data_IF_961246607772
#
_entry.id   IF_961246607772
#
_cell.length_a   1.000
_cell.length_b   1.000
_cell.length_c   1.000
_cell.angle_alpha   90.00
_cell.angle_beta   90.00
_cell.angle_gamma   90.00
#
_symmetry.space_group_name_H-M   'P 1'
#
loop_
_entity.id
_entity.type
_entity.pdbx_description
1 polymer ?
#
# COMPACT_ATOMS: atom_id res chain seq x y z
N UNK A 1 -71.77 84.98 67.06
CA UNK A 1 -71.61 85.34 65.13
C UNK A 1 -70.72 84.91 64.91
N UNK A 2 -71.29 83.92 63.71
CA UNK A 2 -70.35 83.67 62.16
C UNK A 2 -68.66 82.65 63.04
N UNK A 3 -69.14 81.72 62.66
CA UNK A 3 -67.99 80.87 62.62
C UNK A 3 -67.65 79.91 61.55
N UNK A 4 -66.16 79.24 61.33
CA UNK A 4 -65.79 78.40 60.74
C UNK A 4 -66.21 78.19 59.45
N UNK A 5 -65.43 77.49 58.45
CA UNK A 5 -64.07 76.74 58.46
C UNK A 5 -63.84 75.68 57.56
N UNK A 6 -62.62 75.81 56.75
CA UNK A 6 -62.34 74.22 55.74
C UNK A 6 -62.72 73.51 54.33
N UNK A 7 -62.44 73.86 53.60
CA UNK A 7 -61.98 71.93 52.84
C UNK A 7 -62.37 71.50 51.22
N UNK A 8 -61.06 71.26 51.10
CA UNK A 8 -60.75 70.64 49.45
C UNK A 8 -61.20 70.78 47.86
N UNK A 9 -61.07 70.34 47.18
CA UNK A 9 -60.74 69.28 46.37
C UNK A 9 -59.80 69.48 44.99
N UNK A 10 -59.18 68.44 44.19
CA UNK A 10 -58.67 68.65 43.19
C UNK A 10 -59.37 67.83 42.03
N UNK A 11 -59.03 68.52 40.85
CA UNK A 11 -59.86 67.98 39.60
C UNK A 11 -58.91 68.25 38.34
N UNK A 12 -59.19 66.84 37.71
CA UNK A 12 -58.09 66.49 36.73
C UNK A 12 -58.39 66.99 35.14
N UNK A 13 -57.21 67.65 34.49
CA UNK A 13 -58.09 67.79 33.04
C UNK A 13 -56.93 66.56 32.21
N UNK A 14 -57.78 66.05 31.54
CA UNK A 14 -57.41 64.79 31.10
C UNK A 14 -56.81 65.05 29.31
N UNK A 15 -55.56 65.74 29.30
CA UNK A 15 -55.10 65.13 27.85
C UNK A 15 -55.44 64.43 26.84
N UNK A 16 -56.09 64.16 25.61
CA UNK A 16 -56.12 62.94 24.33
C UNK A 16 -54.84 63.28 23.86
N UNK A 17 -53.58 62.46 24.31
CA UNK A 17 -52.75 62.14 23.10
C UNK A 17 -52.86 60.67 22.27
N UNK A 18 -52.76 60.61 21.30
CA UNK A 18 -53.01 59.47 20.63
C UNK A 18 -51.39 58.90 20.70
N UNK A 19 -51.57 57.65 21.98
CA UNK A 19 -49.77 56.79 21.41
C UNK A 19 -50.41 56.02 20.54
N UNK A 20 -49.76 56.26 20.07
CA UNK A 20 -49.78 54.50 18.68
C UNK A 20 -48.96 53.38 19.71
N UNK A 21 -50.49 53.05 19.88
CA UNK A 21 -49.90 51.53 20.80
C UNK A 21 -48.76 50.83 19.21
N UNK A 22 -47.95 50.73 19.62
CA UNK A 22 -46.93 49.65 19.16
C UNK A 22 -47.19 48.72 19.92
N UNK A 23 -48.23 47.70 18.73
CA UNK A 23 -48.48 45.80 19.12
C UNK A 23 -47.25 45.59 18.94
N UNK A 24 -46.67 44.80 20.14
CA UNK A 24 -45.45 44.27 19.80
C UNK A 24 -45.40 43.19 18.71
N UNK A 25 -45.01 43.48 17.81
CA UNK A 25 -44.82 42.03 17.21
C UNK A 25 -43.81 41.17 18.00
N UNK A 26 -44.30 40.09 18.78
CA UNK A 26 -43.33 39.23 19.39
C UNK A 26 -42.55 38.42 18.45
N UNK A 27 -41.51 38.35 18.54
CA UNK A 27 -40.19 37.46 17.67
C UNK A 27 -40.26 36.16 17.91
N UNK A 28 -41.59 35.83 16.92
CA UNK A 28 -41.78 34.36 16.96
C UNK A 28 -40.62 33.33 16.56
N UNK A 29 -40.30 33.02 17.71
CA UNK A 29 -39.36 31.86 17.40
C UNK A 29 -39.31 30.86 16.43
N UNK A 30 -38.98 30.52 15.39
CA UNK A 30 -38.44 30.25 14.08
C UNK A 30 -37.60 28.85 14.63
N UNK A 31 -38.59 27.95 14.96
CA UNK A 31 -38.09 26.24 15.77
C UNK A 31 -38.23 25.37 14.23
N UNK A 32 -36.80 25.03 13.69
CA UNK A 32 -36.94 23.70 12.87
C UNK A 32 -37.01 22.20 13.63
N UNK A 33 -37.20 21.53 12.46
CA UNK A 33 -37.59 19.69 13.01
C UNK A 33 -35.89 19.51 14.07
N UNK A 34 -36.15 18.73 14.77
CA UNK A 34 -35.15 18.09 15.18
C UNK A 34 -35.28 16.31 15.22
N UNK A 35 -34.64 15.86 14.52
CA UNK A 35 -34.35 14.66 14.05
C UNK A 35 -32.95 13.55 14.41
N UNK A 36 -33.54 11.91 14.40
CA UNK A 36 -32.44 11.42 14.72
C UNK A 36 -31.99 10.19 13.95
N UNK A 37 -30.66 9.55 13.37
CA UNK A 37 -30.96 8.76 12.89
C UNK A 37 -30.04 7.53 13.28
N UNK A 38 -31.28 7.26 13.32
CA UNK A 38 -31.19 5.58 14.57
C UNK A 38 -30.64 4.34 14.12
N UNK A 39 -30.36 4.03 12.86
CA UNK A 39 -29.64 2.86 12.27
C UNK A 39 -29.42 2.63 11.16
N UNK A 40 -28.18 2.27 10.74
CA UNK A 40 -27.81 2.24 9.47
C UNK A 40 -27.17 0.79 9.15
N UNK A 41 -27.98 0.03 8.40
CA UNK A 41 -27.88 -1.46 8.66
C UNK A 41 -27.68 -1.72 6.93
N UNK A 42 -25.71 -2.48 6.34
CA UNK A 42 -25.70 -2.64 5.41
C UNK A 42 -25.87 -4.07 5.04
N UNK A 43 -27.26 -4.37 4.18
CA UNK A 43 -27.87 -5.52 3.44
C UNK A 43 -27.37 -5.74 1.87
N UNK A 44 -26.84 -5.55 1.60
CA UNK A 44 -25.75 -5.57 0.02
C UNK A 44 -24.82 -5.32 0.25
N UNK A 45 -23.66 -5.55 -0.89
CA UNK A 45 -22.42 -4.73 -1.26
C UNK A 45 -23.82 -3.04 -1.64
N UNK A 46 -24.49 -3.28 -2.51
CA UNK A 46 -25.11 -2.16 -3.53
C UNK A 46 -26.15 -1.44 -2.81
N UNK A 47 -26.73 -2.07 -1.07
CA UNK A 47 -27.48 -1.31 -0.61
C UNK A 47 -27.60 -1.20 0.82
N UNK A 48 -27.76 -0.39 1.50
CA UNK A 48 -27.75 0.01 3.09
C UNK A 48 -29.34 0.03 3.33
N UNK A 49 -30.18 -0.36 4.27
CA UNK A 49 -31.08 0.07 4.88
C UNK A 49 -30.61 1.14 6.20
N UNK A 50 -31.67 2.50 6.28
CA UNK A 50 -31.26 3.29 6.94
C UNK A 50 -32.85 3.61 7.93
N UNK A 51 -33.15 3.65 9.25
CA UNK A 51 -34.09 4.13 10.09
C UNK A 51 -33.80 5.89 10.94
N UNK A 52 -34.87 6.39 11.23
CA UNK A 52 -34.92 7.72 11.17
C UNK A 52 -35.97 7.91 12.49
N UNK A 53 -35.84 8.72 13.35
CA UNK A 53 -36.82 9.19 14.12
C UNK A 53 -37.24 10.93 14.18
N UNK A 54 -37.92 11.60 14.25
CA UNK A 54 -38.20 12.71 14.34
C UNK A 54 -38.62 13.24 15.83
N UNK A 55 -37.54 13.83 16.40
CA UNK A 55 -37.78 13.79 17.94
C UNK A 55 -38.51 15.01 17.87
N UNK A 56 -38.92 16.27 17.32
CA UNK A 56 -39.35 17.17 17.52
C UNK A 56 -39.94 17.83 16.12
N UNK A 57 -41.09 18.19 15.97
CA UNK A 57 -41.70 19.18 14.37
C UNK A 57 -40.80 20.37 14.54
N UNK A 58 -40.47 20.68 15.55
CA UNK A 58 -40.15 22.44 15.69
C UNK A 58 -42.02 23.13 15.83
N UNK A 59 -42.00 24.29 15.10
CA UNK A 59 -43.05 25.38 15.03
C UNK A 59 -44.13 25.00 13.68
N UNK A 60 -44.01 23.95 13.01
CA UNK A 60 -44.79 23.91 11.89
C UNK A 60 -44.64 22.24 11.50
N UNK A 61 -46.15 22.23 10.85
CA UNK A 61 -45.94 20.63 10.30
C UNK A 61 -44.33 20.16 9.79
N UNK A 62 -44.23 19.11 9.55
CA UNK A 62 -43.19 18.69 8.61
C UNK A 62 -43.88 18.32 7.16
N UNK A 63 -43.19 19.03 6.62
CA UNK A 63 -43.10 19.06 4.74
C UNK A 63 -42.29 18.20 3.60
N UNK A 64 -41.45 17.80 4.68
CA UNK A 64 -40.30 16.93 3.82
C UNK A 64 -39.46 16.08 5.02
N UNK A 65 -39.45 14.74 4.77
CA UNK A 65 -38.02 13.80 5.39
C UNK A 65 -37.55 13.28 4.78
N UNK A 66 -36.33 12.65 5.22
CA UNK A 66 -35.65 11.38 4.41
C UNK A 66 -34.30 11.27 4.86
N UNK A 67 -33.91 11.22 3.49
CA UNK A 67 -31.80 10.75 3.97
C UNK A 67 -31.12 11.47 2.89
N UNK A 68 -30.02 11.99 3.35
CA UNK A 68 -28.87 12.33 2.53
C UNK A 68 -27.41 11.55 2.72
N UNK A 69 -26.74 11.62 1.70
CA UNK A 69 -26.02 10.46 1.77
C UNK A 69 -24.64 11.12 0.12
N UNK A 70 -23.15 11.04 0.48
CA UNK A 70 -22.25 11.05 -0.02
C UNK A 70 -20.72 10.47 0.27
N UNK A 71 -20.12 10.60 -0.69
CA UNK A 71 -19.00 10.03 -0.43
C UNK A 71 -17.90 10.92 0.51
N UNK A 72 -17.90 12.45 0.20
CA UNK A 72 -17.61 13.29 1.40
C UNK A 72 -18.72 13.81 2.07
N UNK A 73 -18.13 14.10 3.33
CA UNK A 73 -18.36 14.70 4.82
C UNK A 73 -19.92 15.83 4.47
N UNK A 74 -20.53 15.50 5.58
CA UNK A 74 -21.65 16.62 5.41
C UNK A 74 -22.57 16.69 4.46
N UNK A 75 -23.19 15.30 3.80
CA UNK A 75 -24.29 16.00 2.95
C UNK A 75 -25.92 15.90 3.43
N UNK A 76 -26.32 17.09 2.15
CA UNK A 76 -27.06 17.99 2.27
C UNK A 76 -28.41 17.28 1.20
N UNK A 77 -29.35 17.53 1.43
CA UNK A 77 -30.78 17.76 0.53
C UNK A 77 -30.41 17.61 -0.73
N UNK A 78 -29.09 18.43 -1.40
CA UNK A 78 -28.59 18.78 -2.83
C UNK A 78 -27.75 18.03 -3.12
N UNK A 79 -27.68 16.89 -2.14
CA UNK A 79 -26.13 15.81 -2.59
C UNK A 79 -27.01 14.63 -3.05
N UNK A 80 -27.16 13.35 -3.22
CA UNK A 80 -27.98 12.30 -3.23
C UNK A 80 -28.87 12.23 -1.76
N UNK A 81 -29.82 12.17 -2.64
CA UNK A 81 -30.85 12.21 -1.05
C UNK A 81 -32.29 11.59 -1.86
N UNK A 82 -33.28 11.42 -0.69
CA UNK A 82 -34.23 10.61 -0.56
C UNK A 82 -35.54 11.32 0.05
N UNK A 83 -36.95 11.39 -0.54
CA UNK A 83 -37.87 11.93 0.57
C UNK A 83 -38.71 10.62 0.65
N UNK A 84 -39.51 10.77 2.09
CA UNK A 84 -40.35 9.81 2.61
C UNK A 84 -41.52 10.46 2.86
N UNK A 85 -41.61 11.99 2.42
CA UNK A 85 -43.20 12.50 2.46
C UNK A 85 -42.96 13.58 3.72
N UNK A 86 -44.26 13.56 3.99
CA UNK A 86 -44.50 14.55 5.42
C UNK A 86 -44.74 13.71 6.25
N UNK A 87 -45.02 14.50 7.85
CA UNK A 87 -45.85 14.52 8.80
C UNK A 87 -44.38 13.66 9.92
N UNK A 88 -44.73 13.80 11.23
CA UNK A 88 -43.70 13.38 12.36
C UNK A 88 -43.01 12.10 12.74
N UNK A 89 -44.14 10.66 12.01
CA UNK A 89 -43.63 9.76 11.99
C UNK A 89 -42.22 9.47 12.09
N UNK A 90 -41.71 7.84 12.28
CA UNK A 90 -40.97 7.61 12.11
C UNK A 90 -40.68 6.77 10.35
N UNK A 91 -39.68 7.06 10.29
CA UNK A 91 -39.03 6.86 8.51
C UNK A 91 -37.79 5.86 8.48
N UNK A 92 -37.71 4.83 7.37
CA UNK A 92 -37.14 4.23 7.15
C UNK A 92 -36.60 4.22 5.19
N UNK A 93 -35.53 3.81 4.88
CA UNK A 93 -35.39 3.54 3.38
C UNK A 93 -34.47 2.34 3.47
N UNK A 94 -34.41 2.16 1.76
CA UNK A 94 -33.13 1.45 1.35
C UNK A 94 -32.73 2.51 0.82
N UNK A 95 -31.01 2.43 0.45
CA UNK A 95 -30.26 3.68 -0.29
C UNK A 95 -29.98 2.53 -1.17
N UNK A 96 -30.38 2.46 -2.25
CA UNK A 96 -29.59 1.37 -3.55
C UNK A 96 -28.62 1.80 -4.42
N UNK A 97 -28.14 1.10 -5.51
CA UNK A 97 -27.06 1.76 -6.02
C UNK A 97 -25.97 2.35 -5.54
N UNK A 98 -25.40 2.25 -4.96
CA UNK A 98 -24.32 2.55 -4.07
C UNK A 98 -23.12 1.52 -4.26
N UNK A 99 -21.82 2.12 -4.53
CA UNK A 99 -20.51 1.41 -5.24
C UNK A 99 -20.42 0.13 -3.75
N UNK A 100 -19.95 -0.83 -4.60
CA UNK A 100 -19.33 -1.50 -3.53
C UNK A 100 -18.18 -0.94 -2.35
N UNK A 101 -17.49 -1.41 -1.38
CA UNK A 101 -16.11 -1.45 -1.51
C UNK A 101 -15.69 0.23 -0.95
N UNK A 102 -16.98 0.97 -0.69
CA UNK A 102 -17.03 2.61 -0.51
C UNK A 102 -17.57 2.82 0.85
N UNK A 103 -16.64 3.57 1.19
CA UNK A 103 -17.25 5.03 2.41
C UNK A 103 -18.14 5.70 2.06
N UNK A 104 -19.35 5.69 2.71
CA UNK A 104 -20.39 6.80 2.70
C UNK A 104 -20.60 7.65 4.10
N UNK A 105 -21.11 8.99 3.74
CA UNK A 105 -21.11 9.90 4.82
C UNK A 105 -22.79 10.15 4.87
N UNK A 106 -23.95 9.89 5.79
CA UNK A 106 -25.22 9.69 5.75
C UNK A 106 -26.15 10.45 6.95
N UNK A 107 -27.11 11.11 6.59
CA UNK A 107 -27.56 11.91 7.69
C UNK A 107 -29.01 11.79 7.20
N UNK A 108 -29.83 11.82 8.03
CA UNK A 108 -31.38 11.82 8.33
C UNK A 108 -31.69 13.33 8.22
N UNK A 109 -32.95 13.74 7.08
CA UNK A 109 -33.27 15.23 7.31
C UNK A 109 -34.82 15.39 7.77
N UNK A 110 -34.68 16.40 8.08
CA UNK A 110 -36.33 16.61 8.03
C UNK A 110 -36.78 18.27 7.46
N UNK A 111 -37.86 18.64 7.09
CA UNK A 111 -38.19 20.38 6.78
C UNK A 111 -39.38 20.65 6.82
N UNK A 112 -39.27 21.59 7.40
CA UNK A 112 -40.81 22.48 8.24
C UNK A 112 -40.68 23.77 7.71
N UNK A 113 -41.88 24.62 7.78
CA UNK A 113 -41.49 26.07 7.25
C UNK A 113 -40.81 27.13 8.02
N UNK A 114 -40.24 26.35 8.83
CA UNK A 114 -38.70 27.20 9.31
C UNK A 114 -37.70 26.53 9.03
N UNK A 115 -37.69 25.51 7.85
CA UNK A 115 -36.43 25.10 6.87
C UNK A 115 -36.43 23.59 7.64
N UNK A 116 -34.74 23.08 6.70
CA UNK A 116 -34.57 21.82 6.74
C UNK A 116 -33.55 21.67 8.20
N UNK A 117 -33.85 20.44 8.80
CA UNK A 117 -32.52 20.38 10.00
C UNK A 117 -31.85 18.59 9.27
N UNK A 118 -30.76 18.35 10.33
CA UNK A 118 -30.16 17.25 9.96
C UNK A 118 -29.82 16.41 11.01
N UNK A 119 -29.38 15.18 11.19
CA UNK A 119 -29.19 14.34 11.94
C UNK A 119 -28.03 15.06 12.46
N UNK A 120 -27.17 14.52 13.41
CA UNK A 120 -25.66 13.68 13.57
C UNK A 120 -25.46 13.10 12.43
N UNK A 121 -24.12 13.29 11.86
CA UNK A 121 -23.48 12.29 10.69
C UNK A 121 -22.97 10.89 11.45
N UNK A 122 -23.48 9.79 10.45
CA UNK A 122 -22.96 8.34 10.51
C UNK A 122 -22.30 8.42 9.10
N UNK A 123 -21.07 7.05 9.23
CA UNK A 123 -20.92 6.74 7.88
C UNK A 123 -20.70 5.41 8.02
N UNK A 124 -20.89 4.94 6.64
CA UNK A 124 -21.08 3.16 6.40
C UNK A 124 -20.25 3.07 5.57
N UNK A 125 -19.44 1.55 5.29
CA UNK A 125 -18.48 1.27 4.35
C UNK A 125 -19.56 -0.21 4.05
N UNK A 126 -19.80 -0.09 2.17
CA UNK A 126 -20.44 -0.91 1.70
C UNK A 126 -19.95 -2.50 1.57
N UNK A 127 -20.31 -3.21 1.91
CA UNK A 127 -20.25 -4.89 1.62
C UNK A 127 -19.24 -4.80 0.24
N UNK A 128 -18.03 -5.43 0.30
CA UNK A 128 -17.53 -5.83 -1.37
C UNK A 128 -17.91 -6.91 -1.42
N UNK A 129 -17.69 -7.12 -3.09
CA UNK A 129 -18.53 -8.25 -3.60
C UNK A 129 -18.17 -9.43 -2.90
N UNK A 130 -16.81 -9.51 -2.78
CA UNK A 130 -16.48 -11.03 -2.23
C UNK A 130 -16.61 -11.07 -0.59
N UNK A 131 -17.17 -10.26 0.22
CA UNK A 131 -17.46 -10.73 1.65
C UNK A 131 -18.12 -11.88 1.81
N UNK A 132 -19.69 -12.01 0.56
CA UNK A 132 -20.09 -13.38 0.74
C UNK A 132 -19.78 -14.52 0.99
N UNK A 133 -18.23 -14.62 -0.21
CA UNK A 133 -17.59 -15.51 -0.97
C UNK A 133 -16.21 -15.56 -0.33
N UNK A 134 -15.69 -15.59 1.33
CA UNK A 134 -14.47 -15.47 1.96
C UNK A 134 -14.67 -17.02 2.20
N UNK A 135 -13.10 -17.61 2.13
CA UNK A 135 -12.76 -18.56 2.53
C UNK A 135 -11.44 -18.73 3.83
N UNK A 136 -11.60 -19.24 4.73
CA UNK A 136 -10.62 -18.80 5.60
C UNK A 136 -9.55 -19.70 6.49
N UNK A 137 -9.79 -21.25 5.73
CA UNK A 137 -9.12 -21.61 6.18
C UNK A 137 -7.98 -21.98 5.01
N UNK A 138 -6.44 -22.66 5.25
CA UNK A 138 -5.21 -22.68 4.59
C UNK A 138 -5.41 -23.40 2.95
N UNK A 139 -5.44 -23.00 2.22
CA UNK A 139 -5.31 -23.37 0.68
C UNK A 139 -4.26 -24.32 -0.01
N UNK A 140 -4.19 -25.43 0.22
CA UNK A 140 -3.10 -26.27 -0.89
C UNK A 140 -3.44 -27.31 -2.00
N UNK A 141 -3.36 -26.71 -3.17
CA UNK A 141 -3.60 -27.37 -4.69
C UNK A 141 -2.53 -28.10 -4.92
N UNK A 142 -2.70 -29.76 -5.16
CA UNK A 142 -1.39 -29.92 -5.79
C UNK A 142 -1.24 -30.70 -6.71
N UNK A 143 -2.78 -31.11 -7.43
CA UNK A 143 -3.14 -31.13 -8.45
C UNK A 143 -4.02 -30.29 -9.45
N UNK A 144 -4.18 -31.10 -10.93
CA UNK A 144 -4.86 -30.20 -11.40
C UNK A 144 -6.95 -30.72 -11.18
N UNK A 145 -6.99 -31.75 -10.68
CA UNK A 145 -8.55 -32.27 -9.73
C UNK A 145 -8.60 -30.99 -8.66
N UNK A 146 -8.07 -30.70 -7.87
CA UNK A 146 -7.80 -29.94 -6.72
C UNK A 146 -8.24 -28.50 -6.69
N UNK A 147 -7.64 -28.12 -8.24
CA UNK A 147 -7.42 -26.69 -8.90
C UNK A 147 -9.30 -26.68 -9.10
N UNK A 148 -10.16 -27.47 -9.93
CA UNK A 148 -10.97 -27.63 -10.46
C UNK A 148 -11.97 -27.80 -9.47
N UNK A 149 -12.04 -28.48 -7.95
CA UNK A 149 -12.37 -28.59 -7.07
C UNK A 149 -12.90 -27.20 -6.35
N UNK A 150 -11.80 -26.66 -6.17
CA UNK A 150 -11.56 -25.35 -5.68
C UNK A 150 -12.38 -24.18 -6.24
N UNK A 151 -12.37 -24.19 -7.94
CA UNK A 151 -12.65 -23.18 -8.56
C UNK A 151 -14.43 -23.74 -8.41
N UNK A 152 -14.57 -24.77 -8.90
CA UNK A 152 -16.44 -25.00 -8.02
C UNK A 152 -16.99 -24.46 -7.09
N UNK A 153 -16.13 -24.37 -6.15
CA UNK A 153 -16.52 -23.30 -4.66
C UNK A 153 -17.03 -21.71 -5.49
N UNK A 154 -16.24 -21.41 -6.30
CA UNK A 154 -16.71 -20.03 -6.79
C UNK A 154 -15.97 -18.72 -5.47
N UNK A 155 -14.94 -19.40 -4.66
CA UNK A 155 -13.98 -18.09 -4.04
C UNK A 155 -13.77 -16.89 -4.20
N UNK A 156 -14.46 -15.85 -4.21
CA UNK A 156 -13.57 -14.87 -4.21
C UNK A 156 -12.71 -14.37 -3.31
N UNK A 157 -12.74 -14.17 -2.19
CA UNK A 157 -11.71 -13.47 -1.30
C UNK A 157 -10.71 -14.92 -0.57
N UNK A 158 -9.98 -14.96 -0.44
CA UNK A 158 -9.15 -16.34 0.70
C UNK A 158 -8.50 -15.23 1.84
N UNK A 159 -8.81 -15.64 3.19
CA UNK A 159 -7.97 -14.98 4.02
C UNK A 159 -6.77 -15.41 4.81
N UNK A 160 -6.31 -16.64 4.28
CA UNK A 160 -5.04 -17.50 4.05
C UNK A 160 -4.26 -17.36 2.70
N UNK A 161 -2.86 -18.05 3.33
CA UNK A 161 -2.17 -18.53 2.18
C UNK A 161 -3.13 -19.45 1.20
N UNK A 162 -2.60 -18.89 -0.42
CA UNK A 162 -2.79 -19.91 -1.62
C UNK A 162 -1.58 -20.32 -1.86
N UNK A 163 -1.49 -21.67 -1.45
CA UNK A 163 -0.20 -22.85 -2.33
C UNK A 163 -0.99 -23.59 -3.22
N UNK A 164 -0.29 -23.17 -4.36
CA UNK A 164 -0.68 -24.31 -5.84
C UNK A 164 1.02 -24.87 -5.84
N UNK A 165 1.19 -25.55 -5.85
CA UNK A 165 2.11 -26.61 -5.82
C UNK A 165 2.39 -27.83 -5.99
N UNK A 166 3.43 -28.25 -7.16
CA UNK A 166 3.60 -29.81 -7.17
C UNK A 166 4.02 -30.56 -6.14
N UNK A 167 3.58 -31.97 -5.25
CA UNK A 167 4.00 -32.75 -4.43
C UNK A 167 5.60 -33.38 -4.90
N UNK A 168 6.43 -33.02 -3.51
CA UNK A 168 7.86 -34.01 -3.77
C UNK A 168 7.84 -35.32 -4.33
N UNK A 169 8.46 -35.24 -5.81
CA UNK A 169 8.79 -36.69 -6.28
C UNK A 169 7.80 -36.46 -7.57
N UNK A 170 6.97 -35.34 -7.35
CA UNK A 170 5.72 -35.10 -9.07
C UNK A 170 4.43 -36.18 -9.13
N UNK A 171 3.37 -35.69 -9.81
CA UNK A 171 2.29 -36.30 -9.59
C UNK A 171 1.96 -36.37 -11.16
N UNK A 172 0.86 -37.69 -11.33
CA UNK A 172 0.57 -38.17 -12.64
C UNK A 172 -0.41 -37.07 -12.95
N UNK A 173 -1.19 -36.07 -11.69
CA UNK A 173 -2.11 -34.86 -12.37
C UNK A 173 -1.43 -33.59 -11.95
N UNK A 174 -0.73 -33.32 -13.04
CA UNK A 174 0.43 -32.20 -12.84
C UNK A 174 -1.17 -30.67 -13.55
N UNK A 175 -0.87 -29.56 -12.24
CA UNK A 175 -1.50 -28.84 -12.29
C UNK A 175 -0.79 -28.05 -13.67
N UNK A 176 -1.87 -27.71 -14.53
CA UNK A 176 -1.54 -27.23 -16.25
C UNK A 176 -2.50 -26.02 -16.50
N UNK A 177 -3.64 -25.75 -15.94
CA UNK A 177 -4.80 -25.06 -16.50
C UNK A 177 -4.67 -24.46 -14.45
N UNK A 178 -5.00 -23.24 -14.93
CA UNK A 178 -5.85 -22.33 -13.72
C UNK A 178 -6.56 -21.47 -13.55
N UNK A 179 -7.36 -21.74 -14.72
CA UNK A 179 -8.59 -20.86 -15.20
C UNK A 179 -9.79 -21.38 -14.60
N UNK A 180 -9.99 -22.27 -13.28
CA UNK A 180 -11.05 -22.61 -12.68
C UNK A 180 -10.99 -21.37 -11.43
N UNK A 181 -9.72 -21.27 -11.18
CA UNK A 181 -9.71 -20.03 -10.08
C UNK A 181 -9.94 -18.56 -10.51
N UNK A 182 -10.41 -18.34 -11.45
CA UNK A 182 -11.07 -16.89 -12.22
C UNK A 182 -12.09 -16.04 -11.20
N UNK A 183 -12.52 -16.99 -10.52
CA UNK A 183 -13.36 -16.10 -9.25
C UNK A 183 -12.62 -15.14 -8.30
N UNK A 184 -11.21 -15.83 -8.37
CA UNK A 184 -10.44 -15.40 -7.03
C UNK A 184 -9.69 -13.31 -7.47
N UNK A 185 -10.21 -13.21 -6.44
CA UNK A 185 -9.98 -11.35 -6.67
C UNK A 185 -9.36 -10.70 -5.23
N UNK A 186 -8.99 -11.27 -4.05
CA UNK A 186 -8.15 -11.33 -3.48
C UNK A 186 -7.91 -12.45 -2.25
N UNK A 187 -6.40 -12.37 -1.81
CA UNK A 187 -5.62 -13.33 -0.91
C UNK A 187 -5.16 -12.17 -0.30
N UNK A 188 -5.37 -12.37 1.59
CA UNK A 188 -4.73 -11.62 2.42
C UNK A 188 -4.04 -12.26 2.53
N UNK A 189 -3.71 -13.54 2.47
CA UNK A 189 -2.23 -14.13 2.92
C UNK A 189 -1.63 -14.03 1.72
N UNK A 190 -0.42 -14.96 1.54
CA UNK A 190 0.72 -15.06 0.17
C UNK A 190 0.23 -15.79 -0.63
N UNK A 191 0.45 -15.89 -2.01
CA UNK A 191 0.18 -16.98 -3.48
C UNK A 191 1.87 -17.52 -3.28
N UNK A 192 1.59 -19.05 -3.52
CA UNK A 192 2.77 -19.46 -3.55
C UNK A 192 2.39 -20.61 -4.83
N UNK A 193 3.13 -19.92 -5.59
CA UNK A 193 3.28 -21.13 -7.05
C UNK A 193 4.83 -21.67 -7.03
N UNK A 194 4.53 -22.78 -6.68
CA UNK A 194 6.10 -23.93 -6.96
C UNK A 194 5.85 -24.83 -7.42
N UNK A 195 6.64 -25.81 -7.90
CA UNK A 195 6.95 -26.05 -8.52
C UNK A 195 5.98 -26.77 -9.82
N UNK A 196 5.44 -25.84 -10.28
CA UNK A 196 4.53 -26.07 -11.36
C UNK A 196 5.75 -26.34 -13.01
N UNK A 197 5.95 -27.29 -12.80
CA UNK A 197 6.98 -27.54 -14.22
C UNK A 197 5.71 -27.11 -15.57
N UNK A 198 5.01 -27.55 -15.80
CA UNK A 198 3.86 -28.31 -16.62
C UNK A 198 2.80 -26.42 -17.05
N UNK A 199 3.00 -25.29 -15.89
CA UNK A 199 2.13 -24.77 -16.26
C UNK A 199 2.69 -23.31 -16.89
N UNK A 200 1.65 -23.42 -18.27
CA UNK A 200 2.76 -22.29 -19.58
C UNK A 200 1.98 -21.28 -19.00
N UNK A 201 0.86 -20.99 -18.10
CA UNK A 201 -0.16 -19.40 -18.20
C UNK A 201 -0.39 -19.77 -16.96
N UNK A 202 -0.31 -18.17 -16.82
CA UNK A 202 -1.13 -18.12 -15.31
C UNK A 202 -3.14 -17.46 -15.58
N UNK A 203 -3.53 -17.73 -16.85
CA UNK A 203 -4.66 -17.64 -16.77
C UNK A 203 -5.69 -18.09 -15.92
N UNK A 204 -6.41 -17.33 -15.63
CA UNK A 204 -7.33 -17.57 -14.40
C UNK A 204 -7.32 -16.61 -13.33
N UNK A 205 -6.29 -16.13 -12.99
CA UNK A 205 -5.85 -14.99 -12.35
C UNK A 205 -6.05 -14.03 -12.30
N UNK A 206 -6.75 -13.57 -13.61
CA UNK A 206 -6.86 -11.91 -14.38
C UNK A 206 -7.68 -11.16 -13.13
N UNK A 207 -8.37 -11.51 -12.71
CA UNK A 207 -9.29 -10.64 -11.66
C UNK A 207 -8.80 -10.87 -10.35
N UNK A 208 -7.63 -11.36 -10.28
CA UNK A 208 -6.82 -10.94 -9.00
C UNK A 208 -6.43 -9.44 -8.69
N UNK A 209 -6.75 -9.25 -7.65
CA UNK A 209 -6.70 -7.21 -7.11
C UNK A 209 -5.74 -7.16 -5.95
N UNK A 210 -5.54 -8.40 -5.35
CA UNK A 210 -5.14 -8.21 -4.01
C UNK A 210 -4.16 -9.26 -3.72
N UNK A 211 -3.22 -9.45 -3.43
CA UNK A 211 -2.57 -10.21 -2.23
C UNK A 211 -1.17 -9.47 -1.40
N UNK A 212 -1.50 -9.85 0.23
CA UNK A 212 -1.37 -8.85 0.69
C UNK A 212 0.31 -9.60 1.80
N UNK A 213 0.69 -10.74 1.61
CA UNK A 213 1.85 -11.01 2.44
C UNK A 213 2.52 -11.67 1.21
N UNK A 214 3.27 -12.93 0.54
CA UNK A 214 3.90 -13.20 -0.25
C UNK A 214 3.67 -13.29 -1.53
N UNK A 215 4.11 -13.07 -2.61
CA UNK A 215 4.27 -13.46 -4.09
C UNK A 215 5.61 -14.52 -4.52
N UNK A 216 4.98 -15.42 -4.55
CA UNK A 216 6.37 -16.45 -4.89
C UNK A 216 6.35 -17.37 -6.00
N UNK A 217 6.69 -16.97 -7.19
CA UNK A 217 6.88 -17.37 -8.34
C UNK A 217 8.27 -18.53 -8.20
N UNK A 218 8.56 -20.17 -8.33
CA UNK A 218 9.45 -20.92 -7.94
C UNK A 218 9.51 -21.63 -8.72
N UNK A 219 10.29 -22.31 -9.47
CA UNK A 219 10.22 -23.23 -10.37
C UNK A 219 9.45 -23.87 -11.28
N UNK A 220 8.54 -22.79 -11.99
CA UNK A 220 7.99 -22.55 -12.60
C UNK A 220 9.41 -23.00 -14.67
N UNK A 221 8.82 -24.02 -15.24
CA UNK A 221 9.99 -24.31 -16.63
C UNK A 221 9.16 -23.85 -17.61
N UNK A 222 8.12 -23.60 -18.09
CA UNK A 222 6.95 -23.38 -18.98
C UNK A 222 5.98 -21.89 -18.74
N UNK A 223 6.31 -21.04 -18.12
CA UNK A 223 5.51 -19.69 -17.68
C UNK A 223 6.34 -19.00 -18.23
N UNK A 224 6.11 -18.25 -19.27
CA UNK A 224 6.75 -17.12 -20.01
C UNK A 224 6.50 -16.04 -18.87
N UNK A 225 5.22 -15.36 -18.50
CA UNK A 225 5.67 -14.09 -18.21
C UNK A 225 4.36 -14.36 -16.90
N UNK A 226 4.23 -12.60 -15.75
CA UNK A 226 2.86 -12.94 -14.99
C UNK A 226 1.57 -11.80 -15.59
N UNK A 227 1.47 -11.73 -16.76
CA UNK A 227 0.62 -10.68 -16.94
C UNK A 227 -0.52 -10.78 -16.79
N UNK A 228 -0.88 -12.18 -16.41
CA UNK A 228 -2.42 -12.26 -15.76
C UNK A 228 -2.31 -11.72 -14.37
N UNK A 229 -1.54 -11.69 -13.73
CA UNK A 229 -1.71 -10.44 -12.49
C UNK A 229 -1.56 -9.23 -12.74
N UNK A 230 -1.68 -8.56 -13.77
CA UNK A 230 -1.88 -6.73 -13.92
C UNK A 230 -2.81 -6.16 -13.07
N UNK A 231 -3.74 -7.10 -12.64
CA UNK A 231 -4.63 -6.18 -11.72
C UNK A 231 -4.49 -6.10 -9.96
N UNK A 232 -3.54 -6.82 -10.20
CA UNK A 232 -2.71 -6.68 -8.89
C UNK A 232 -2.17 -5.15 -8.22
N UNK A 233 -2.54 -4.48 -7.11
CA UNK A 233 -2.42 -3.48 -6.33
C UNK A 233 -1.92 -3.53 -5.02
N UNK A 234 -1.46 -2.41 -4.77
CA UNK A 234 -1.34 -2.14 -3.56
C UNK A 234 0.18 -2.86 -2.90
N UNK A 235 -0.26 -3.01 -2.08
CA UNK A 235 1.34 -3.49 -0.85
C UNK A 235 1.27 -4.90 -0.18
N UNK A 236 2.44 -5.37 -0.30
CA UNK A 236 2.41 -6.77 -0.54
C UNK A 236 3.93 -6.47 0.88
N UNK A 237 4.36 -7.66 1.35
CA UNK A 237 5.31 -8.15 2.41
C UNK A 237 7.18 -8.48 1.48
N UNK A 238 6.44 -9.84 0.70
CA UNK A 238 7.80 -10.37 -0.13
C UNK A 238 7.61 -10.61 -1.38
N UNK A 239 8.51 -10.77 -2.24
CA UNK A 239 8.18 -11.01 -3.38
C UNK A 239 9.28 -12.07 -3.77
N UNK A 240 9.34 -13.15 -4.08
CA UNK A 240 10.57 -14.48 -4.62
C UNK A 240 10.29 -14.45 -5.95
N UNK A 241 11.21 -14.47 -7.02
CA UNK A 241 10.65 -14.86 -8.42
C UNK A 241 11.79 -15.89 -8.42
N UNK A 242 11.93 -16.93 -8.82
CA UNK A 242 13.29 -17.79 -8.28
C UNK A 242 12.99 -19.22 -9.57
N UNK A 243 14.00 -19.57 -10.26
CA UNK A 243 14.61 -20.65 -10.85
C UNK A 243 13.34 -21.51 -12.21
N UNK A 244 12.83 -19.87 -12.79
CA UNK A 244 11.81 -20.16 -13.63
C UNK A 244 13.07 -19.78 -15.12
N UNK A 245 12.62 -21.42 -15.88
CA UNK A 245 13.36 -20.85 -17.02
C UNK A 245 13.40 -20.67 -18.03
N UNK A 246 12.06 -19.93 -18.07
CA UNK A 246 11.49 -19.31 -19.42
C UNK A 246 11.20 -18.21 -19.68
N UNK A 247 10.72 -18.08 -18.08
CA UNK A 247 10.13 -16.03 -17.78
C UNK A 247 11.19 -15.46 -18.23
N UNK A 248 10.08 -14.44 -19.27
CA UNK A 248 10.84 -12.96 -20.16
C UNK A 248 10.82 -12.14 -18.83
N UNK A 249 9.62 -11.91 -18.51
CA UNK A 249 9.37 -10.60 -17.98
C UNK A 249 8.35 -10.63 -16.49
N UNK A 250 7.99 -9.90 -15.88
CA UNK A 250 7.61 -9.39 -14.59
C UNK A 250 5.96 -8.96 -14.35
N UNK A 251 5.75 -8.31 -16.28
CA UNK A 251 5.46 -6.66 -16.17
C UNK A 251 3.72 -6.85 -15.90
N UNK A 252 3.05 -7.94 -15.13
CA UNK A 252 1.57 -8.15 -15.15
C UNK A 252 1.99 -7.55 -13.34
N UNK A 253 2.80 -7.36 -12.33
CA UNK A 253 3.11 -6.96 -11.26
C UNK A 253 3.26 -5.16 -11.31
N UNK A 254 3.33 -4.62 -12.16
CA UNK A 254 3.40 -2.85 -12.38
C UNK A 254 2.78 -2.22 -11.60
N UNK A 255 1.24 -3.06 -11.05
CA UNK A 255 0.47 -2.17 -10.11
C UNK A 255 0.60 -1.92 -8.49
N UNK A 256 2.06 -2.65 -8.19
CA UNK A 256 2.55 -3.07 -6.74
C UNK A 256 3.22 -1.86 -6.76
N UNK A 257 2.81 -1.00 -5.55
CA UNK A 257 3.14 0.40 -4.99
C UNK A 257 3.97 0.67 -3.73
N UNK A 258 4.19 -0.49 -2.79
CA UNK A 258 4.54 -0.41 -1.45
C UNK A 258 5.12 -1.82 -0.90
N UNK A 259 6.34 -2.21 -0.40
CA UNK A 259 6.37 -3.09 0.73
C UNK A 259 6.38 -3.01 1.98
N UNK A 260 5.48 -3.87 2.73
CA UNK A 260 5.38 -3.65 4.07
C UNK A 260 6.22 -4.57 4.95
N UNK A 261 6.22 -4.03 6.27
CA UNK A 261 6.40 -5.66 6.93
C UNK A 261 5.36 -6.37 7.81
N UNK A 262 5.60 -8.14 6.95
CA UNK A 262 4.85 -8.91 7.65
C UNK A 262 4.49 -8.92 9.36
N UNK A 263 4.05 -9.78 9.25
CA UNK A 263 3.12 -9.82 10.85
C UNK A 263 4.74 -10.53 11.49
N UNK A 264 4.98 -10.83 12.56
CA UNK A 264 6.01 -11.08 13.74
C UNK A 264 7.44 -10.57 13.30
N UNK A 265 7.35 -9.06 13.16
CA UNK A 265 8.48 -8.88 12.29
C UNK A 265 9.36 -9.09 11.43
N UNK A 266 8.82 -9.67 10.01
CA UNK A 266 9.14 -10.07 8.75
C UNK A 266 9.61 -9.17 8.11
N UNK A 267 10.77 -8.54 7.31
CA UNK A 267 11.36 -7.48 6.80
C UNK A 267 10.96 -7.58 5.41
N UNK A 268 10.49 -6.79 5.16
CA UNK A 268 10.22 -6.68 3.30
C UNK A 268 11.77 -7.94 2.65
N UNK A 269 10.83 -8.21 1.51
CA UNK A 269 12.32 -8.51 0.87
C UNK A 269 11.75 -8.55 -0.88
N UNK A 270 12.39 -8.72 -1.81
CA UNK A 270 12.76 -8.68 -3.32
C UNK A 270 13.71 -9.46 -3.20
N UNK A 271 13.03 -10.53 -4.30
CA UNK A 271 14.40 -11.83 -4.13
C UNK A 271 14.29 -12.27 -5.98
N UNK A 272 15.19 -12.14 -6.76
CA UNK A 272 15.30 -12.19 -8.26
C UNK A 272 16.14 -13.17 -8.49
N UNK A 273 16.26 -15.19 -8.13
CA UNK A 273 17.12 -15.69 -9.07
C UNK A 273 17.27 -16.82 -9.61
N UNK A 274 18.00 -17.20 -10.23
CA UNK A 274 18.31 -18.04 -11.17
C UNK A 274 16.61 -18.34 -12.75
N UNK A 275 17.04 -16.98 -12.99
CA UNK A 275 16.02 -16.76 -14.04
C UNK A 275 16.70 -16.84 -15.46
N UNK A 276 17.32 -17.43 -16.08
CA UNK A 276 18.30 -17.48 -16.89
C UNK A 276 17.70 -16.50 -18.53
N UNK A 277 16.34 -16.35 -18.55
CA UNK A 277 15.40 -15.64 -19.40
C UNK A 277 15.02 -14.25 -19.11
N UNK A 278 15.04 -13.78 -17.79
CA UNK A 278 14.41 -12.96 -17.27
C UNK A 278 14.99 -11.14 -17.80
N UNK A 279 14.51 -10.94 -18.70
CA UNK A 279 14.93 -9.42 -19.29
C UNK A 279 15.03 -8.47 -18.77
N UNK A 280 14.38 -7.91 -17.95
CA UNK A 280 14.08 -6.62 -16.61
C UNK A 280 13.31 -7.43 -15.30
N UNK A 281 13.51 -6.37 -14.46
CA UNK A 281 12.91 -6.37 -13.75
C UNK A 281 11.79 -4.97 -13.47
N UNK A 282 11.54 -4.52 -14.49
CA UNK A 282 10.34 -3.20 -14.56
C UNK A 282 8.71 -3.47 -13.95
N UNK A 283 8.05 -4.36 -13.89
CA UNK A 283 7.61 -4.64 -13.03
C UNK A 283 7.28 -4.30 -11.71
N UNK A 284 8.46 -4.49 -11.06
CA UNK A 284 8.67 -3.27 -9.90
C UNK A 284 8.92 -1.90 -9.58
N UNK A 285 8.70 -1.14 -10.69
CA UNK A 285 9.18 -0.09 -11.28
C UNK A 285 8.33 1.45 -10.78
N UNK A 286 7.44 1.12 -10.39
CA UNK A 286 6.16 1.31 -9.39
C UNK A 286 6.50 1.44 -7.94
N UNK A 287 7.23 0.72 -7.33
CA UNK A 287 7.45 0.51 -5.69
C UNK A 287 8.36 1.65 -5.38
N UNK A 288 7.66 2.40 -4.13
CA UNK A 288 8.28 3.51 -3.58
C UNK A 288 8.62 3.17 -2.44
N UNK A 289 8.11 2.26 -1.51
CA UNK A 289 9.25 1.62 -0.31
C UNK A 289 9.17 0.60 0.43
N UNK A 290 10.40 0.04 0.97
CA UNK A 290 10.18 -1.51 1.14
C UNK A 290 10.25 -1.42 2.85
N UNK A 291 9.09 -1.34 3.42
CA UNK A 291 8.26 -1.05 4.66
C UNK A 291 9.05 0.21 5.36
N UNK A 292 9.41 -0.10 6.65
CA UNK A 292 10.03 1.05 7.64
C UNK A 292 11.42 1.50 7.42
N UNK A 293 12.14 0.66 6.19
CA UNK A 293 13.58 0.76 6.10
C UNK A 293 14.37 -0.70 6.86
N UNK A 294 13.71 -0.84 8.18
CA UNK A 294 14.83 -1.66 8.84
C UNK A 294 14.53 -3.17 8.04
N UNK A 295 15.83 -3.84 8.41
CA UNK A 295 16.31 -5.60 7.42
C UNK A 295 15.62 -5.33 6.34
N UNK A 296 14.40 -4.99 5.45
CA UNK A 296 14.65 -4.81 3.96
C UNK A 296 15.66 -5.44 3.36
N UNK A 297 15.28 -6.04 2.14
CA UNK A 297 16.36 -6.89 1.36
C UNK A 297 15.72 -6.86 -0.11
N UNK A 298 16.82 -6.23 -1.06
CA UNK A 298 16.88 -6.43 -2.08
C UNK A 298 17.92 -7.58 -2.83
N UNK A 299 17.62 -8.37 -3.47
CA UNK A 299 18.62 -9.70 -3.85
C UNK A 299 18.18 -9.84 -5.48
N UNK A 300 19.64 -9.50 -6.17
CA UNK A 300 19.51 -10.32 -7.46
C UNK A 300 20.68 -10.90 -7.80
N UNK A 301 20.31 -12.35 -7.98
CA UNK A 301 21.63 -13.42 -8.45
C UNK A 301 21.12 -14.50 -9.64
N UNK A 302 22.06 -14.45 -10.04
CA UNK A 302 21.83 -15.40 -11.43
C UNK A 302 21.16 -15.29 -12.73
N UNK A 303 21.06 -13.96 -12.80
CA UNK A 303 20.06 -13.62 -14.03
C UNK A 303 20.66 -12.76 -14.68
N UNK A 304 21.13 -13.84 -15.37
CA UNK A 304 21.93 -13.25 -16.84
C UNK A 304 21.37 -12.46 -17.69
N UNK A 305 19.89 -12.11 -18.06
CA UNK A 305 19.54 -11.02 -19.18
C UNK A 305 18.91 -9.75 -18.41
N UNK A 306 19.23 -9.56 -17.50
CA UNK A 306 19.19 -8.42 -16.47
C UNK A 306 20.53 -7.77 -16.66
N UNK A 307 19.94 -6.33 -17.60
CA UNK A 307 21.28 -5.43 -18.16
C UNK A 307 22.04 -4.02 -17.18
N UNK A 308 19.95 -3.66 -16.53
CA UNK A 308 20.35 -2.73 -15.78
C UNK A 308 19.13 -2.80 -14.61
N UNK A 309 19.08 -1.92 -13.34
CA UNK A 309 18.56 -2.45 -12.06
C UNK A 309 17.15 -0.94 -11.98
N UNK A 310 17.07 -0.01 -12.54
CA UNK A 310 16.61 1.32 -12.50
C UNK A 310 15.30 1.37 -11.92
N UNK A 311 14.30 0.37 -12.29
CA UNK A 311 13.60 -0.17 -11.70
C UNK A 311 13.26 0.05 -9.89
N UNK A 312 14.69 -0.03 -9.51
CA UNK A 312 14.86 -0.23 -7.65
C UNK A 312 14.49 1.63 -7.60
N UNK A 313 14.67 2.36 -8.45
CA UNK A 313 15.21 3.61 -8.43
C UNK A 313 14.18 4.18 -7.09
N UNK A 314 13.04 3.75 -7.22
CA UNK A 314 11.37 4.18 -5.98
C UNK A 314 11.51 4.61 -5.05
N UNK A 315 12.55 3.06 -4.54
CA UNK A 315 12.68 2.03 -3.09
C UNK A 315 13.99 2.84 -2.58
N UNK A 316 15.53 2.91 -3.53
CA UNK A 316 16.74 2.50 -3.01
C UNK A 316 16.95 3.44 -1.79
N UNK A 317 16.13 4.40 -1.75
CA UNK A 317 16.47 5.06 0.23
C UNK A 317 16.18 3.85 1.48
N UNK A 318 15.35 2.74 1.00
CA UNK A 318 14.87 1.84 2.14
C UNK A 318 15.15 0.49 2.00
N UNK A 319 16.62 0.38 1.35
CA UNK A 319 16.93 -0.78 1.52
C UNK A 319 18.32 -1.06 2.35
N UNK A 320 18.18 -1.85 3.16
CA UNK A 320 19.27 -2.46 4.37
C UNK A 320 20.40 -2.95 3.79
N UNK A 321 19.61 -4.44 3.24
CA UNK A 321 20.61 -5.15 2.55
C UNK A 321 20.66 -5.04 1.00
N UNK A 322 21.27 -4.99 0.30
CA UNK A 322 21.69 -5.38 -1.15
C UNK A 322 22.64 -6.66 -1.33
N UNK A 323 22.06 -7.63 -2.09
CA UNK A 323 22.69 -9.07 -2.78
C UNK A 323 23.07 -9.02 -4.50
N UNK A 324 23.56 -8.62 -4.89
CA UNK A 324 23.96 -8.31 -6.42
C UNK A 324 25.00 -9.40 -6.95
N UNK A 325 24.42 -10.50 -7.53
CA UNK A 325 25.61 -11.02 -7.79
C UNK A 325 25.53 -12.28 -8.88
N UNK A 326 25.98 -12.66 -9.33
CA UNK A 326 26.79 -13.50 -11.01
C UNK A 326 25.30 -13.17 -12.28
N UNK A 327 25.39 -12.04 -12.20
CA UNK A 327 24.58 -11.75 -12.96
C UNK A 327 25.58 -11.10 -14.19
N UNK A 328 25.47 -11.77 -15.21
CA UNK A 328 27.16 -11.59 -16.36
C UNK A 328 26.51 -10.78 -17.27
N UNK A 329 25.49 -10.29 -17.45
CA UNK A 329 25.01 -9.47 -18.61
C UNK A 329 24.59 -7.65 -17.60
N UNK A 330 24.80 -7.73 -16.20
CA UNK A 330 24.31 -6.60 -15.43
C UNK A 330 25.10 -5.49 -15.27
N UNK A 331 25.36 -4.53 -16.22
CA UNK A 331 26.10 -3.66 -16.60
C UNK A 331 26.07 -1.90 -15.69
N UNK A 332 25.32 -1.70 -15.43
CA UNK A 332 24.70 -0.50 -14.69
C UNK A 332 24.12 -0.73 -13.21
N UNK A 333 24.50 0.47 -12.03
CA UNK A 333 23.93 -0.11 -10.73
C UNK A 333 22.76 1.39 -10.44
N UNK A 334 22.83 2.07 -11.89
CA UNK A 334 22.00 3.63 -11.76
C UNK A 334 20.33 3.59 -10.85
N UNK A 335 19.44 2.56 -10.69
CA UNK A 335 18.59 2.42 -9.54
C UNK A 335 18.65 2.56 -8.31
N UNK A 336 19.73 2.22 -7.88
CA UNK A 336 20.57 3.13 -6.81
C UNK A 336 21.04 4.28 -6.27
N UNK A 337 20.88 4.86 -7.06
CA UNK A 337 21.43 6.47 -6.19
C UNK A 337 20.50 7.30 -5.40
N UNK A 338 19.27 6.70 -5.10
CA UNK A 338 18.43 6.57 -3.68
C UNK A 338 19.67 6.00 -2.35
N UNK A 339 20.58 5.26 -2.40
CA UNK A 339 20.92 4.37 -1.40
C UNK A 339 22.09 5.32 -0.86
N UNK A 340 21.71 6.03 0.55
CA UNK A 340 22.86 6.90 0.94
C UNK A 340 23.02 5.91 2.29
N UNK A 341 22.09 5.05 2.99
CA UNK A 341 22.82 4.11 4.04
C UNK A 341 22.30 2.77 3.89
N UNK A 342 23.07 1.76 4.06
CA UNK A 342 22.82 0.32 3.92
C UNK A 342 23.23 -0.18 5.13
N UNK A 343 22.98 -1.29 5.32
CA UNK A 343 23.50 -2.06 6.65
C UNK A 343 24.31 -3.20 6.27
N UNK A 344 24.36 -3.58 5.10
CA UNK A 344 25.04 -5.22 4.25
C UNK A 344 24.93 -4.86 2.65
N UNK A 345 26.22 -4.72 1.98
CA UNK A 345 26.17 -4.36 0.63
C UNK A 345 27.04 -5.94 0.22
N UNK A 346 26.29 -6.23 -0.36
CA UNK A 346 27.36 -7.27 -1.07
C UNK A 346 27.29 -7.64 -2.86
N UNK A 347 28.33 -7.44 -3.66
CA UNK A 347 28.32 -7.42 -4.95
C UNK A 347 29.67 -8.46 -5.47
N UNK A 348 28.83 -9.04 -6.28
CA UNK A 348 29.73 -10.22 -6.52
C UNK A 348 29.50 -10.57 -8.11
N UNK A 349 30.59 -10.98 -8.36
CA UNK A 349 30.61 -11.66 -9.86
C UNK A 349 29.95 -10.82 -10.88
N UNK A 350 29.67 -10.01 -11.57
CA UNK A 350 28.84 -9.13 -12.14
C UNK A 350 29.75 -8.28 -13.50
N UNK A 351 29.16 -8.01 -14.56
CA UNK A 351 30.38 -7.08 -15.74
C UNK A 351 29.65 -5.96 -15.55
N UNK A 352 29.86 -4.98 -14.22
CA UNK A 352 29.40 -3.27 -14.34
C UNK A 352 30.52 -2.77 -14.39
N UNK A 353 30.15 -1.37 -15.28
CA UNK A 353 30.67 -0.31 -15.23
C UNK A 353 30.39 1.13 -15.36
N UNK A 354 29.04 0.64 -14.90
CA UNK A 354 28.84 2.27 -14.47
C UNK A 354 27.99 1.64 -12.84
N UNK A 355 29.05 2.26 -12.29
CA UNK A 355 28.95 2.49 -10.89
C UNK A 355 27.79 3.60 -10.55
N UNK A 356 27.47 4.77 -11.04
CA UNK A 356 27.13 5.54 -10.73
C UNK A 356 25.78 5.98 -9.73
N UNK A 357 25.44 4.65 -9.31
CA UNK A 357 24.22 4.42 -8.60
C UNK A 357 25.19 4.39 -6.79
N UNK A 358 26.45 4.50 -7.04
CA UNK A 358 26.65 4.31 -5.52
C UNK A 358 27.48 5.73 -5.36
N UNK A 359 27.38 6.50 -5.72
CA UNK A 359 28.01 8.26 -5.66
C UNK A 359 26.97 8.19 -4.14
N UNK A 360 25.73 8.35 -3.68
CA UNK A 360 25.38 8.86 -2.73
C UNK A 360 25.59 8.09 -1.16
N UNK A 361 26.10 6.94 -1.60
CA UNK A 361 26.24 6.19 -0.51
C UNK A 361 27.56 6.42 0.82
N UNK A 362 27.20 7.08 1.75
CA UNK A 362 28.29 7.71 2.67
C UNK A 362 28.39 6.52 4.11
N UNK A 363 27.20 5.72 3.96
CA UNK A 363 27.32 4.57 5.15
C UNK A 363 27.37 2.90 4.76
N UNK A 364 27.82 2.00 5.34
CA UNK A 364 27.58 0.59 5.45
C UNK A 364 27.78 0.61 6.90
N UNK A 365 26.56 0.10 7.71
CA UNK A 365 26.32 0.01 9.22
C UNK A 365 27.04 -1.44 9.66
N UNK A 366 27.12 -2.30 8.95
CA UNK A 366 27.42 -3.86 8.73
C UNK A 366 28.83 -3.61 8.21
N UNK A 367 28.85 -4.85 7.08
CA UNK A 367 29.65 -5.18 6.30
C UNK A 367 29.12 -4.96 4.34
N UNK A 368 30.80 -4.25 4.07
CA UNK A 368 30.13 -4.52 2.31
C UNK A 368 31.40 -5.35 1.66
N UNK A 369 30.97 -5.95 0.81
CA UNK A 369 31.90 -6.98 -0.41
C UNK A 369 31.92 -6.77 -1.41
N UNK A 370 32.94 -6.40 -2.16
CA UNK A 370 33.09 -6.47 -3.59
C UNK A 370 33.89 -7.09 -4.43
N UNK A 371 33.16 -8.09 -5.13
CA UNK A 371 33.93 -9.19 -5.57
C UNK A 371 33.91 -10.08 -7.20
N UNK A 372 35.09 -10.50 -7.20
CA UNK A 372 34.77 -11.16 -8.84
C UNK A 372 33.98 -9.59 -9.74
N UNK A 373 34.40 -8.61 -9.64
CA UNK A 373 33.85 -7.35 -10.35
C UNK A 373 35.22 -7.32 -11.80
N UNK A 374 34.77 -6.76 -12.23
CA UNK A 374 35.81 -6.04 -13.51
C UNK A 374 36.33 -4.48 -13.36
N UNK A 375 36.04 -3.61 -12.22
CA UNK A 375 36.41 -2.78 -11.81
C UNK A 375 37.82 -2.46 -11.57
N UNK A 376 38.26 -1.15 -12.00
CA UNK A 376 39.70 -0.95 -12.22
C UNK A 376 40.08 0.23 -10.49
N UNK A 377 38.98 0.80 -10.54
CA UNK A 377 39.34 1.93 -9.28
C UNK A 377 38.47 1.73 -8.37
N UNK A 378 37.92 2.32 -7.55
CA UNK A 378 36.96 2.65 -6.63
C UNK A 378 36.48 4.00 -6.26
N UNK A 379 36.57 4.91 -7.26
CA UNK A 379 36.30 6.21 -7.43
C UNK A 379 34.65 6.31 -6.69
N UNK A 380 33.92 5.22 -7.55
CA UNK A 380 32.05 5.06 -6.95
C UNK A 380 31.92 5.40 -5.32
N UNK A 381 32.91 5.10 -4.72
CA UNK A 381 33.04 4.65 -3.37
C UNK A 381 33.49 6.29 -2.56
N UNK A 382 34.20 7.48 -3.00
CA UNK A 382 34.63 8.44 -2.67
C UNK A 382 33.77 9.34 -1.73
N UNK A 383 32.56 9.46 -1.43
CA UNK A 383 31.65 9.64 -0.51
C UNK A 383 31.52 8.63 0.69
N UNK A 384 31.84 7.73 0.49
CA UNK A 384 31.81 6.68 2.02
C UNK A 384 32.59 7.03 2.89
N UNK A 385 31.94 7.34 4.26
CA UNK A 385 32.59 7.72 5.27
C UNK A 385 32.69 7.09 6.34
N UNK A 386 31.74 5.89 6.54
CA UNK A 386 31.34 4.93 7.29
C UNK A 386 31.44 3.44 7.05
N UNK A 387 32.27 2.60 7.87
CA UNK A 387 32.03 0.83 7.40
C UNK A 387 32.10 0.51 8.87
N UNK A 388 30.53 0.16 9.57
CA UNK A 388 31.03 -0.31 11.04
C UNK A 388 31.40 -1.65 11.01
N UNK A 389 31.20 -2.51 10.11
CA UNK A 389 31.70 -4.11 9.76
C UNK A 389 32.51 -4.49 9.01
N UNK A 390 33.16 -5.47 8.14
CA UNK A 390 34.04 -5.86 7.37
C UNK A 390 33.98 -4.97 6.06
N UNK A 391 35.25 -4.52 5.40
CA UNK A 391 35.46 -3.84 4.24
C UNK A 391 36.24 -4.94 3.14
N UNK A 392 35.64 -5.55 2.93
CA UNK A 392 36.42 -6.68 1.60
C UNK A 392 36.30 -6.42 0.62
N UNK A 393 37.28 -6.56 -0.54
CA UNK A 393 37.85 -6.67 -1.59
C UNK A 393 38.20 -8.16 -2.42
N UNK A 394 37.58 -8.84 -3.00
CA UNK A 394 37.94 -10.36 -3.46
C UNK A 394 37.84 -10.50 -4.81
N UNK A 395 38.78 -11.34 -5.16
CA UNK A 395 38.97 -11.87 -6.66
C UNK A 395 38.51 -10.75 -7.82
N UNK A 396 38.44 -9.43 -7.55
CA UNK A 396 38.89 -8.48 -8.65
C UNK A 396 40.17 -8.31 -9.53
N UNK A 397 40.41 -9.21 -10.42
CA UNK A 397 41.84 -9.39 -11.45
C UNK A 397 42.28 -7.87 -11.73
N UNK A 398 41.16 -7.19 -12.07
CA UNK A 398 41.76 -5.39 -12.79
C UNK A 398 41.92 -4.32 -12.05
N UNK A 399 41.37 -4.47 -10.59
CA UNK A 399 41.78 -3.68 -9.15
C UNK A 399 42.93 -3.41 -9.04
N UNK A 400 43.57 -1.85 -9.20
CA UNK A 400 45.07 -1.49 -8.67
C UNK A 400 44.39 -0.25 -8.36
N UNK A 401 43.54 0.92 -8.02
CA UNK A 401 43.30 1.76 -7.94
C UNK A 401 41.96 1.95 -6.38
N UNK A 402 42.55 1.53 -4.94
CA UNK A 402 41.50 2.27 -3.92
C UNK A 402 41.42 3.33 -3.43
N UNK A 403 42.34 4.40 -4.40
CA UNK A 403 42.30 5.52 -3.68
C UNK A 403 40.76 6.63 -3.21
N UNK A 404 39.64 6.13 -4.31
CA UNK A 404 38.63 5.97 -3.86
C UNK A 404 38.02 6.05 -1.95
N UNK A 405 38.81 4.78 -1.69
CA UNK A 405 38.31 4.75 0.01
C UNK A 405 39.25 5.83 1.30
N UNK A 406 39.68 7.05 0.15
CA UNK A 406 40.72 7.84 1.14
C UNK A 406 39.80 8.68 2.19
N UNK A 407 38.46 9.34 1.92
CA UNK A 407 37.11 9.90 2.93
C UNK A 407 37.09 8.79 4.15
N UNK A 408 36.95 7.22 3.96
CA UNK A 408 36.85 6.80 4.99
C UNK A 408 38.05 6.56 5.61
N UNK A 409 38.85 6.17 5.71
CA UNK A 409 40.49 6.15 5.79
C UNK A 409 40.21 7.95 6.42
N UNK A 410 40.59 8.67 5.94
CA UNK A 410 40.84 9.81 7.14
C UNK A 410 39.83 10.53 7.72
N UNK A 411 38.67 9.75 7.53
CA UNK A 411 37.38 9.77 8.87
C UNK A 411 37.94 8.99 9.58
N UNK A 412 38.59 8.03 10.03
CA UNK A 412 38.85 6.55 10.58
C UNK A 412 37.44 5.60 11.12
N UNK A 413 36.82 5.95 9.58
CA UNK A 413 35.44 5.44 9.42
C UNK A 413 35.24 4.15 9.07
N UNK A 414 36.14 3.02 8.79
CA UNK A 414 36.32 1.69 9.41
C UNK A 414 36.39 0.90 10.75
N UNK A 415 35.64 0.02 10.88
CA UNK A 415 35.91 0.07 12.66
C UNK A 415 35.64 -1.78 12.84
N UNK A 416 35.30 -2.36 11.42
CA UNK A 416 35.82 -4.06 11.25
C UNK A 416 37.16 -4.06 10.70
N UNK A 417 37.72 -5.26 9.69
CA UNK A 417 38.51 -5.30 9.43
C UNK A 417 38.61 -5.04 7.52
N UNK A 418 39.89 -4.29 7.06
CA UNK A 418 40.45 -4.50 5.62
C UNK A 418 40.99 -5.42 5.10
N UNK A 419 40.12 -6.05 4.38
CA UNK A 419 40.35 -7.16 3.57
C UNK A 419 40.54 -7.30 1.62
N UNK A 420 41.86 -7.20 1.37
CA UNK A 420 41.63 -7.51 0.14
C UNK A 420 42.38 -8.96 -0.35
N UNK A 421 42.18 -9.33 -0.95
CA UNK A 421 42.54 -10.67 -1.20
C UNK A 421 42.43 -11.34 -2.89
N UNK A 422 43.54 -11.76 -3.65
CA UNK A 422 43.22 -12.02 -4.76
C UNK A 422 42.92 -10.94 -6.06
N UNK A 423 42.80 -9.76 -5.45
CA UNK A 423 42.92 -8.37 -6.27
C UNK A 423 44.40 -8.22 -7.52
N UNK A 424 44.03 -7.61 -8.23
CA UNK A 424 45.56 -6.97 -9.19
C UNK A 424 46.55 -6.04 -7.90
N UNK A 425 45.77 -5.19 -7.20
CA UNK A 425 46.32 -4.89 -5.88
C UNK A 425 45.92 -5.28 -4.86
N UNK A 426 46.79 -5.25 -3.72
CA UNK A 426 45.94 -6.04 -2.12
C UNK A 426 46.87 -5.14 -1.72
N UNK A 427 46.54 -3.93 -1.20
CA UNK A 427 46.91 -3.19 0.21
C UNK A 427 46.95 -3.38 0.87
N UNK A 428 47.46 -2.74 1.89
CA UNK A 428 47.05 -3.60 3.76
C UNK A 428 46.49 -2.11 4.26
N UNK A 429 45.82 -2.12 5.01
CA UNK A 429 45.12 -1.06 5.96
C UNK A 429 46.38 -0.12 5.84
N UNK A 430 47.90 -0.93 6.64
CA UNK A 430 48.69 0.28 6.67
C UNK A 430 48.95 1.60 5.21
N UNK A 431 49.16 0.18 4.18
CA UNK A 431 49.44 1.05 3.05
C UNK A 431 48.42 2.27 2.78
N UNK A 432 46.83 1.70 2.87
CA UNK A 432 46.21 3.33 2.94
C UNK A 432 46.26 4.15 3.63
N UNK A 433 46.89 4.30 4.66
CA UNK A 433 47.08 5.32 6.11
C UNK A 433 48.60 5.32 5.73
N UNK A 434 49.07 5.42 4.89
CA UNK A 434 50.33 5.85 4.44
C UNK A 434 50.68 7.02 3.10
N UNK A 435 48.99 6.61 2.57
CA UNK A 435 48.70 6.99 1.26
C UNK A 435 49.16 6.43 -0.36
N UNK A 436 49.61 4.98 -0.06
CA UNK A 436 49.68 3.94 -1.07
C UNK A 436 48.22 3.28 -1.41
N UNK A 437 47.73 4.27 -1.92
CA UNK A 437 46.06 3.31 -2.27
C UNK A 437 46.33 3.26 -3.39
N UNK A 438 47.62 2.94 -4.98
CA UNK A 438 47.25 2.72 -5.49
C UNK A 438 48.78 2.03 -6.56
N UNK A 439 48.73 1.02 -7.11
CA UNK A 439 50.02 0.39 -7.52
C UNK A 439 50.98 1.08 -8.62
#
# INVERSE_FOLDING_TARGET
MRNNSYFLLFLIVLGVSCSKDKSNEENKSIIKPEVSLDQVEIIASTAVRVNATITNAGDSPISAKGFCWNTSPNPTIDDNSSNQGNGSSSFTNIISTIIPGTLYYVRAYATNDSGTAYSSESTFETATPCDQNTYTEQVILTTQQEVNDFGDLSICKLTSDLFIRAPQGGTLNPIVDLSPLSSLEIIEGGLYLKDLTELESLQGLENLQQVRKALYVDHTSKLENLDALSNLTGEITELVVSQNQVLKNIDGLSGLTSFVDGEFGQDPQIAFSFNPLLENINGIANVTSLGDGDGSTFGLLSNPKIYEIDAVSGFSQDIDRVIISFNNHLWSLNGLQGLSICKEFYLGYNVISDYSGLQNLSSITLNMEISGTGTTTLDFLENLEFVGGNLKFADNPTLFDYCGLQNLIDLNGLHGSFITENNFYNPTYQDMLDGNCSF
#
